data_IF_755965982275
#
_entry.id   IF_755965982275
#
_cell.length_a   1.000
_cell.length_b   1.000
_cell.length_c   1.000
_cell.angle_alpha   90.00
_cell.angle_beta   90.00
_cell.angle_gamma   90.00
#
_symmetry.space_group_name_H-M   'P 1'
#
loop_
_entity.id
_entity.type
_entity.pdbx_description
1 polymer ?
#
# COMPACT_ATOMS: atom_id res chain seq x y z
N UNK A 1 24.12 11.27 -21.18
CA UNK A 1 23.82 11.40 -20.24
C UNK A 1 23.16 10.20 -18.71
N UNK A 2 23.48 10.06 -18.13
CA UNK A 2 23.04 8.99 -17.12
C UNK A 2 21.36 9.72 -17.00
N UNK A 3 20.29 9.05 -17.30
CA UNK A 3 19.29 9.72 -16.60
C UNK A 3 19.45 8.56 -15.25
N UNK A 4 18.82 9.54 -13.93
CA UNK A 4 19.00 9.33 -12.87
C UNK A 4 17.41 8.24 -12.57
N UNK A 5 17.41 7.59 -12.67
CA UNK A 5 16.38 6.69 -11.95
C UNK A 5 15.77 6.89 -10.62
N UNK A 6 16.61 7.33 -9.70
CA UNK A 6 16.82 7.60 -8.78
C UNK A 6 14.93 8.22 -7.93
N UNK A 7 14.53 7.07 -6.94
CA UNK A 7 12.90 7.63 -6.75
C UNK A 7 12.90 9.15 -6.47
N UNK A 8 11.98 9.11 -7.38
CA UNK A 8 11.48 10.45 -7.27
C UNK A 8 11.05 10.93 -6.11
N UNK A 9 11.40 12.25 -5.18
CA UNK A 9 10.75 12.25 -4.25
C UNK A 9 9.62 12.94 -4.32
N UNK A 10 8.18 12.97 -3.36
CA UNK A 10 7.11 13.39 -3.01
C UNK A 10 7.45 15.19 -3.45
N UNK A 11 8.22 15.87 -3.38
CA UNK A 11 8.86 17.03 -3.83
C UNK A 11 9.51 17.26 -4.80
N UNK A 12 10.08 16.19 -5.14
CA UNK A 12 10.28 16.40 -6.98
C UNK A 12 9.22 15.93 -7.94
N UNK A 13 8.23 14.99 -7.41
CA UNK A 13 7.07 14.67 -8.39
C UNK A 13 6.10 16.29 -8.70
N UNK A 14 6.42 17.20 -6.98
CA UNK A 14 4.78 17.81 -6.79
C UNK A 14 5.92 19.15 -8.01
N UNK A 15 7.07 19.07 -7.97
CA UNK A 15 8.20 19.97 -8.84
C UNK A 15 7.55 19.90 -10.33
N UNK A 16 7.85 18.88 -10.42
CA UNK A 16 7.61 18.58 -11.98
C UNK A 16 5.77 19.01 -12.94
N UNK A 17 4.94 18.59 -11.83
CA UNK A 17 3.65 18.96 -12.13
C UNK A 17 3.37 20.34 -11.91
N UNK A 18 3.88 21.20 -10.99
CA UNK A 18 3.99 22.49 -10.97
C UNK A 18 4.31 23.38 -12.47
N UNK A 19 5.99 22.63 -12.48
CA UNK A 19 6.63 23.21 -13.60
C UNK A 19 5.70 23.07 -14.74
N UNK A 20 4.98 21.83 -15.08
CA UNK A 20 3.99 21.44 -16.28
C UNK A 20 2.90 22.21 -16.67
N UNK A 21 2.56 23.37 -15.26
CA UNK A 21 1.50 24.51 -15.48
C UNK A 21 1.85 25.55 -15.36
N UNK A 22 3.42 25.74 -15.60
CA UNK A 22 3.74 27.34 -15.31
C UNK A 22 4.07 27.48 -14.37
N UNK A 23 3.95 27.27 -13.02
CA UNK A 23 4.41 27.31 -11.77
C UNK A 23 5.69 27.05 -11.10
N UNK A 24 6.07 28.30 -10.33
CA UNK A 24 7.27 28.01 -9.80
C UNK A 24 7.56 27.26 -8.97
N UNK A 25 8.73 26.10 -8.95
CA UNK A 25 9.15 25.41 -8.11
C UNK A 25 9.36 25.31 -6.54
N UNK A 26 8.71 24.68 -6.00
CA UNK A 26 8.94 24.85 -4.43
C UNK A 26 9.66 23.94 -3.47
N UNK A 27 10.39 24.58 -2.57
CA UNK A 27 11.69 24.04 -1.72
C UNK A 27 11.31 22.86 -0.79
N UNK A 28 9.72 22.84 0.07
CA UNK A 28 9.14 22.06 0.75
C UNK A 28 7.79 22.03 0.44
N UNK A 29 7.26 21.01 0.89
CA UNK A 29 5.90 20.56 0.45
C UNK A 29 5.19 21.29 1.82
N UNK A 30 4.41 22.22 1.53
CA UNK A 30 3.91 22.85 2.59
C UNK A 30 2.16 23.12 2.33
N UNK A 31 1.42 22.93 3.30
CA UNK A 31 0.29 22.37 3.06
C UNK A 31 -0.55 23.77 3.15
N UNK A 32 0.11 25.15 3.71
CA UNK A 32 -0.79 25.99 3.67
C UNK A 32 -0.90 26.85 1.65
N UNK A 33 0.20 26.49 1.53
CA UNK A 33 0.42 26.70 -0.23
C UNK A 33 -1.21 25.86 -1.01
N UNK A 34 -2.09 26.61 -1.18
CA UNK A 34 -3.44 26.22 -1.89
C UNK A 34 -2.96 24.81 -2.90
N UNK A 35 -1.91 25.19 -4.16
CA UNK A 35 -1.56 24.90 -4.96
C UNK A 35 -1.04 23.87 -5.24
N UNK A 36 -0.06 23.80 -3.89
CA UNK A 36 1.02 22.58 -3.04
C UNK A 36 -0.29 21.53 -2.94
N UNK A 37 -1.04 21.88 -2.13
CA UNK A 37 -1.99 21.50 -1.59
C UNK A 37 -2.72 20.16 -2.32
N UNK A 38 -3.12 20.80 -3.65
CA UNK A 38 -4.03 20.06 -4.70
C UNK A 38 -2.83 19.22 -4.94
N UNK A 39 -2.10 19.60 -5.76
CA UNK A 39 -1.14 18.92 -6.47
C UNK A 39 -0.74 17.28 -5.72
N UNK A 40 -0.30 17.66 -4.46
CA UNK A 40 0.12 16.48 -3.25
C UNK A 40 -1.56 15.59 -3.43
N UNK A 41 -2.52 15.92 -2.93
CA UNK A 41 -3.50 15.16 -2.76
C UNK A 41 -3.62 14.58 -4.19
N UNK A 42 -3.99 15.02 -5.06
CA UNK A 42 -3.87 14.48 -6.95
C UNK A 42 -3.30 13.38 -6.43
N UNK A 43 -1.28 13.55 -6.37
CA UNK A 43 -0.43 12.92 -6.33
C UNK A 43 -0.84 11.69 -5.83
N UNK A 44 -1.40 11.64 -4.50
CA UNK A 44 -1.11 10.52 -3.44
C UNK A 44 -2.74 9.94 -4.33
N UNK A 45 -3.25 10.40 -4.25
CA UNK A 45 -4.55 9.66 -5.22
C UNK A 45 -4.45 8.53 -6.24
N UNK A 46 -3.72 9.23 -6.87
CA UNK A 46 -3.37 8.65 -8.76
C UNK A 46 -2.21 7.68 -8.37
N UNK A 47 -1.34 7.47 -7.85
CA UNK A 47 -0.44 7.25 -6.90
C UNK A 47 -1.28 5.42 -6.50
N UNK A 48 -2.34 5.38 -5.12
CA UNK A 48 -2.85 4.39 -4.78
C UNK A 48 -3.24 3.85 -6.01
N UNK A 49 -4.12 4.66 -6.93
CA UNK A 49 -4.86 4.23 -7.92
C UNK A 49 -4.41 2.96 -9.19
N UNK A 50 -2.99 3.99 -9.13
CA UNK A 50 -2.15 3.14 -10.26
C UNK A 50 -1.84 1.76 -9.21
N UNK A 51 -1.29 1.99 -8.15
CA UNK A 51 -0.92 0.30 -7.63
C UNK A 51 -1.66 -0.25 -7.39
N UNK A 52 -3.12 -0.03 -7.27
CA UNK A 52 -4.46 -0.82 -6.77
C UNK A 52 -4.50 -1.65 -8.02
N UNK A 53 -4.04 -1.43 -8.96
CA UNK A 53 -4.10 -2.56 -10.54
C UNK A 53 -3.19 -3.47 -10.71
N UNK A 54 -2.01 -3.48 -9.16
CA UNK A 54 -1.55 -4.94 -8.83
C UNK A 54 0.01 -4.99 -9.88
N UNK A 55 0.50 -4.68 -9.96
CA UNK A 55 2.10 -4.33 -10.57
C UNK A 55 3.20 -5.46 -9.83
N UNK A 56 4.04 -5.77 -10.63
CA UNK A 56 4.99 -6.98 -10.20
C UNK A 56 5.62 -6.34 -9.08
N UNK A 57 6.06 -5.50 -9.16
CA UNK A 57 6.95 -4.75 -7.68
C UNK A 57 5.75 -4.34 -6.53
N UNK A 58 4.57 -4.25 -6.41
CA UNK A 58 3.78 -3.95 -5.30
C UNK A 58 3.21 -5.85 -5.02
N UNK A 59 2.76 -6.28 -5.58
CA UNK A 59 2.44 -7.31 -5.20
C UNK A 59 3.32 -9.19 -4.84
N UNK A 60 2.75 -9.30 -3.28
CA UNK A 60 3.72 -10.27 -2.90
C UNK A 60 2.71 -11.73 -2.98
N UNK A 61 2.62 -12.75 -2.91
CA UNK A 61 1.91 -14.03 -3.10
C UNK A 61 1.92 -14.86 -1.89
N UNK A 62 1.33 -15.57 -1.07
CA UNK A 62 1.50 -16.34 -0.09
C UNK A 62 2.59 -15.77 0.68
N UNK A 63 1.81 -14.45 1.14
CA UNK A 63 2.72 -13.75 2.78
C UNK A 63 1.70 -14.72 3.71
N UNK A 64 2.21 -14.57 4.69
CA UNK A 64 2.00 -15.24 6.25
C UNK A 64 1.53 -14.15 7.02
N UNK A 65 0.28 -14.20 7.41
CA UNK A 65 -0.31 -13.33 7.93
C UNK A 65 -0.46 -13.76 9.36
N UNK A 66 0.49 -13.61 10.22
CA UNK A 66 0.67 -14.44 11.81
C UNK A 66 -0.26 -14.16 12.59
N UNK A 67 -0.94 -14.84 13.44
CA UNK A 67 -1.69 -13.62 14.71
C UNK A 67 -1.27 -13.62 15.58
N UNK A 68 -1.77 -12.46 16.35
CA UNK A 68 -1.41 -12.58 17.76
C UNK A 68 -0.99 -13.15 18.39
N UNK A 69 -0.03 -13.63 19.02
CA UNK A 69 0.37 -14.46 20.37
C UNK A 69 -0.33 -14.19 21.11
N UNK A 70 -0.88 -13.39 21.99
CA UNK A 70 -2.06 -12.58 23.28
C UNK A 70 -3.47 -13.00 22.72
N UNK A 71 -3.79 -11.98 21.29
CA UNK A 71 -4.92 -11.67 21.45
C UNK A 71 -5.46 -13.09 20.57
N UNK A 72 -4.62 -13.50 19.45
CA UNK A 72 -5.17 -14.49 18.48
C UNK A 72 -5.78 -14.21 16.92
N UNK A 73 -5.13 -12.26 17.26
CA UNK A 73 -6.37 -11.38 15.97
C UNK A 73 -5.38 -11.30 14.89
N UNK A 74 -5.80 -11.35 13.49
CA UNK A 74 -4.82 -10.76 12.19
C UNK A 74 -5.18 -9.07 12.14
N UNK A 75 -4.03 -8.54 12.27
CA UNK A 75 -4.16 -7.20 11.65
C UNK A 75 -4.37 -6.50 10.43
N UNK A 76 -5.24 -5.97 9.56
CA UNK A 76 -5.05 -5.59 8.20
C UNK A 76 -3.72 -4.85 8.43
N UNK A 77 -2.67 -5.05 7.28
CA UNK A 77 -1.61 -4.91 6.97
C UNK A 77 -1.53 -3.03 6.50
N UNK A 78 -0.72 -2.08 7.19
CA UNK A 78 -1.01 -0.81 7.12
C UNK A 78 -0.92 -0.53 5.91
N UNK A 79 -0.21 -0.89 4.86
CA UNK A 79 0.23 -0.32 3.70
C UNK A 79 -0.41 -1.43 2.59
N UNK A 80 -1.49 -2.20 3.04
CA UNK A 80 -1.85 -3.07 2.20
C UNK A 80 -3.27 -2.71 1.17
N UNK A 81 -3.34 -2.34 -0.01
CA UNK A 81 -4.57 -1.83 -0.63
C UNK A 81 -5.47 -2.85 -0.85
N UNK A 82 -4.76 -3.93 -1.00
CA UNK A 82 -5.74 -5.58 -1.18
C UNK A 82 -5.35 -6.34 -0.58
N UNK A 83 -5.95 -7.51 -0.15
CA UNK A 83 -5.36 -8.76 0.74
C UNK A 83 -6.17 -9.60 0.34
N UNK A 84 -5.78 -11.02 -0.65
CA UNK A 84 -6.78 -12.02 -0.94
C UNK A 84 -6.17 -12.78 -0.25
N UNK A 85 -6.96 -13.43 0.15
CA UNK A 85 -6.88 -14.57 1.27
C UNK A 85 -6.83 -15.93 0.44
N UNK A 86 -5.76 -16.68 0.41
CA UNK A 86 -5.63 -17.95 -0.09
C UNK A 86 -7.34 -18.74 0.13
N UNK A 87 -8.27 -18.56 -0.39
CA UNK A 87 -9.48 -19.49 -0.51
C UNK A 87 -9.54 -20.89 -0.47
N UNK A 88 -8.10 -21.52 -1.47
CA UNK A 88 -7.99 -22.66 -1.97
C UNK A 88 -7.22 -23.57 -1.02
N UNK A 89 -6.48 -22.90 0.23
CA UNK A 89 -5.90 -23.58 1.65
C UNK A 89 -6.95 -23.58 2.56
N UNK A 90 -7.87 -22.38 2.84
CA UNK A 90 -8.32 -22.24 3.95
C UNK A 90 -10.21 -22.38 3.85
N UNK A 91 -10.86 -23.29 2.59
CA UNK A 91 -11.67 -22.42 2.21
C UNK A 91 -12.60 -23.49 3.37
N UNK A 92 -12.13 -24.42 4.05
CA UNK A 92 -13.30 -25.39 4.88
C UNK A 92 -12.65 -25.03 6.16
N UNK A 93 -11.91 -24.00 6.52
CA UNK A 93 -11.50 -23.81 7.78
C UNK A 93 -11.49 -22.40 8.21
N UNK A 94 -11.75 -21.45 7.18
CA UNK A 94 -11.80 -19.91 7.37
C UNK A 94 -12.83 -19.49 6.68
N UNK A 95 -13.04 -18.40 6.73
CA UNK A 95 -14.08 -17.68 5.50
C UNK A 95 -13.53 -16.43 5.87
N UNK A 96 -12.69 -15.74 5.24
CA UNK A 96 -11.79 -14.37 5.42
C UNK A 96 -12.07 -13.16 4.68
N UNK A 97 -12.74 -12.12 6.14
CA UNK A 97 -13.01 -10.73 5.62
C UNK A 97 -12.51 -9.77 6.20
N UNK A 98 -12.01 -8.34 5.91
CA UNK A 98 -11.90 -7.45 6.23
C UNK A 98 -12.86 -6.75 7.47
N UNK A 99 -12.64 -6.08 8.28
CA UNK A 99 -14.00 -5.60 9.09
C UNK A 99 -12.79 -4.75 10.42
N UNK A 100 -12.81 -3.29 9.70
CA UNK A 100 -12.00 -2.64 9.92
C UNK A 100 -10.60 -2.67 9.78
N UNK A 101 -9.82 -2.39 10.90
CA UNK A 101 -8.65 -2.74 10.91
C UNK A 101 -8.13 -4.31 10.99
N UNK A 102 -8.97 -5.07 10.63
CA UNK A 102 -8.94 -6.47 11.25
C UNK A 102 -9.50 -7.33 10.45
N UNK A 103 -8.75 -8.52 10.37
CA UNK A 103 -9.34 -9.74 9.86
C UNK A 103 -10.49 -10.51 10.46
N UNK A 104 -11.59 -10.78 9.79
CA UNK A 104 -12.91 -11.38 10.21
C UNK A 104 -12.79 -12.94 10.08
N UNK A 105 -13.41 -13.99 10.51
CA UNK A 105 -13.62 -15.21 9.73
C UNK A 105 -14.83 -15.21 10.09
N UNK A 106 -15.70 -14.93 8.98
CA UNK A 106 -17.47 -15.24 8.90
C UNK A 106 -17.63 -16.71 9.13
N UNK A 107 -16.94 -17.87 8.52
CA UNK A 107 -17.43 -19.28 9.09
C UNK A 107 -17.69 -19.62 10.48
N UNK A 108 -16.03 -19.30 11.33
CA UNK A 108 -16.75 -19.39 12.55
C UNK A 108 -17.20 -17.84 13.60
N UNK A 109 -17.35 -17.29 12.64
CA UNK A 109 -17.94 -15.50 13.89
C UNK A 109 -17.21 -15.47 14.75
N UNK A 110 -16.10 -15.24 14.28
CA UNK A 110 -14.65 -14.67 15.34
C UNK A 110 -14.14 -13.68 14.40
N UNK A 111 -13.32 -13.10 15.06
CA UNK A 111 -11.69 -12.72 14.97
C UNK A 111 -10.61 -13.38 15.68
N UNK A 112 -10.65 -14.48 15.60
CA UNK A 112 -9.71 -15.19 16.24
C UNK A 112 -9.29 -16.07 14.99
N UNK A 113 -7.91 -16.26 15.07
CA UNK A 113 -7.73 -17.46 14.28
C UNK A 113 -6.30 -18.44 14.60
N UNK A 114 -6.24 -19.91 14.81
CA UNK A 114 -5.51 -20.49 15.55
C UNK A 114 -4.40 -21.00 14.38
N UNK A 115 -4.19 -20.18 13.25
CA UNK A 115 -3.37 -20.75 12.41
C UNK A 115 -2.81 -19.74 11.85
N UNK A 116 -1.59 -19.33 11.01
CA UNK A 116 -1.19 -18.76 9.69
C UNK A 116 -2.49 -18.75 8.62
N UNK A 117 -2.40 -17.67 8.14
CA UNK A 117 -3.29 -17.31 6.91
C UNK A 117 -2.83 -16.75 5.93
N UNK A 118 -2.78 -17.69 4.83
CA UNK A 118 -1.56 -17.27 3.57
C UNK A 118 -2.61 -16.11 2.64
N UNK A 119 -2.17 -14.93 2.52
CA UNK A 119 -2.55 -14.10 1.54
C UNK A 119 -1.98 -13.45 0.17
N UNK A 120 -2.34 -12.92 -0.72
CA UNK A 120 -1.62 -12.36 -2.14
C UNK A 120 -2.47 -11.01 -1.51
N UNK A 121 -1.39 -9.87 -1.23
CA UNK A 121 -1.13 -8.50 -0.76
C UNK A 121 -0.69 -8.12 -2.26
N UNK A 122 -1.52 -6.87 -2.59
CA UNK A 122 -1.04 -5.71 -3.36
C UNK A 122 -0.78 -4.45 -2.40
N UNK A 123 0.75 -4.34 -1.94
CA UNK A 123 0.98 -3.06 -1.32
C UNK A 123 1.29 -1.65 -1.87
N UNK A 124 0.68 -0.64 -0.84
CA UNK A 124 1.00 0.57 -1.62
C UNK A 124 2.35 1.40 -1.11
N UNK A 125 3.16 1.28 -2.16
CA UNK A 125 4.84 2.18 -1.99
C UNK A 125 4.99 3.99 -1.97
N UNK A 126 4.70 4.25 -0.73
CA UNK A 126 4.97 5.93 -1.20
C UNK A 126 5.94 6.32 -1.85
N UNK A 127 6.25 7.50 -2.64
CA UNK A 127 6.89 7.89 -3.24
C UNK A 127 8.66 8.03 -2.69
N UNK A 128 8.24 8.65 -1.32
CA UNK A 128 9.87 8.26 -0.58
C UNK A 128 10.15 6.82 0.32
N UNK A 129 9.77 6.01 -0.24
CA UNK A 129 9.68 4.62 0.56
C UNK A 129 11.24 4.10 -0.36
N UNK A 130 11.85 3.83 0.56
CA UNK A 130 12.93 3.51 -0.14
C UNK A 130 13.11 1.60 0.35
N UNK A 131 12.22 1.24 -0.01
CA UNK A 131 11.86 -0.75 0.21
C UNK A 131 13.26 -1.08 -0.87
N UNK A 132 13.54 -1.79 -0.83
CA UNK A 132 14.89 -2.74 -1.61
C UNK A 132 13.86 -2.82 -3.02
N UNK A 133 13.20 -3.73 -2.73
CA UNK A 133 12.39 -4.25 -3.80
C UNK A 133 11.74 -3.42 -5.00
N UNK A 134 11.71 -2.09 -4.79
CA UNK A 134 11.36 -0.42 -5.91
C UNK A 134 12.80 -0.60 -6.56
N UNK A 135 14.01 -0.47 -5.64
CA UNK A 135 14.95 -0.30 -6.33
C UNK A 135 15.94 -0.77 -7.11
N UNK A 136 15.09 -2.63 -6.84
CA UNK A 136 16.07 -3.59 -7.18
C UNK A 136 15.18 -3.77 -9.40
N UNK A 137 14.35 -3.20 -9.07
CA UNK A 137 13.31 -3.22 -10.44
C UNK A 137 13.56 -2.15 -11.34
#
# INVERSE_FOLDING_TARGET
MPVTYAASTELDAVNQILSSVGQAPVTTIDFQNPEVAIVLTTLREVNKQVQSEGWMFNQERNYTLKPDSTTEEILYPTNALQVDTNEDQHRDDYDVVRRGKKLYDRLNHTYKFKQDIKADITWLYEFDDERPTIQNY
#
